data_IF_997441349960
#
_entry.id   IF_997441349960
#
_cell.length_a   1.000
_cell.length_b   1.000
_cell.length_c   1.000
_cell.angle_alpha   90.00
_cell.angle_beta   90.00
_cell.angle_gamma   90.00
#
_symmetry.space_group_name_H-M   'P 1'
#
loop_
_entity.id
_entity.type
_entity.pdbx_description
1 polymer ?
#
# COMPACT_ATOMS: atom_id res chain seq x y z
N UNK A 1 -29.14 -2.19 14.76
CA UNK A 1 -28.61 -3.97 14.04
C UNK A 1 -27.18 -4.20 13.89
N UNK A 2 -26.66 -4.66 15.05
CA UNK A 2 -25.15 -4.78 14.70
C UNK A 2 -24.88 -6.33 14.26
N UNK A 3 -24.92 -6.13 12.65
CA UNK A 3 -24.38 -7.75 12.21
C UNK A 3 -23.49 -8.07 12.74
N UNK A 4 -23.61 -9.83 12.90
CA UNK A 4 -23.13 -10.92 13.50
C UNK A 4 -21.80 -10.68 12.78
N UNK A 5 -20.49 -9.87 12.81
CA UNK A 5 -19.05 -10.22 12.28
C UNK A 5 -18.73 -11.78 12.67
N UNK A 6 -19.22 -12.38 12.07
CA UNK A 6 -18.36 -13.90 11.84
C UNK A 6 -16.74 -13.56 11.53
N UNK A 7 -15.77 -14.15 11.81
CA UNK A 7 -14.43 -13.95 11.34
C UNK A 7 -14.29 -14.91 10.46
N UNK A 8 -15.36 -16.00 9.74
CA UNK A 8 -14.83 -16.78 8.56
C UNK A 8 -15.83 -16.24 7.49
N UNK A 9 -16.52 -14.88 7.39
CA UNK A 9 -17.05 -13.88 7.10
C UNK A 9 -15.89 -12.97 6.26
N UNK A 10 -15.21 -12.49 7.45
CA UNK A 10 -14.11 -11.47 7.08
C UNK A 10 -13.01 -12.10 6.84
N UNK A 11 -12.36 -13.00 6.87
CA UNK A 11 -11.21 -13.61 6.50
C UNK A 11 -11.24 -14.38 5.00
N UNK A 12 -12.70 -14.77 4.55
CA UNK A 12 -12.83 -15.24 3.37
C UNK A 12 -11.86 -16.47 3.15
N UNK A 13 -11.10 -17.59 3.82
CA UNK A 13 -10.20 -18.42 4.26
C UNK A 13 -10.69 -19.50 3.65
N UNK A 14 -11.51 -19.68 2.84
CA UNK A 14 -12.44 -20.81 1.80
C UNK A 14 -11.81 -20.20 0.32
N UNK A 15 -11.72 -19.02 0.22
CA UNK A 15 -11.45 -18.54 -1.11
C UNK A 15 -9.65 -19.20 -1.42
N UNK A 16 -9.00 -20.36 -2.15
CA UNK A 16 -7.70 -20.39 -2.44
C UNK A 16 -6.91 -19.24 -2.78
N UNK A 17 -7.43 -18.28 -2.94
CA UNK A 17 -6.59 -17.52 -3.63
C UNK A 17 -6.56 -16.29 -2.84
N UNK A 18 -7.56 -15.86 -1.57
CA UNK A 18 -7.52 -15.34 -0.47
C UNK A 18 -6.30 -15.84 0.56
N UNK A 19 -5.74 -17.03 0.45
CA UNK A 19 -5.36 -18.14 1.80
C UNK A 19 -3.79 -17.89 0.97
N UNK A 20 -3.45 -17.85 -0.33
CA UNK A 20 -2.13 -17.82 -0.63
C UNK A 20 -1.84 -16.61 -1.09
N UNK A 21 -2.70 -15.47 -0.88
CA UNK A 21 -2.10 -14.11 -0.81
C UNK A 21 -1.90 -14.11 0.71
N UNK A 22 -2.88 -14.26 1.52
CA UNK A 22 -2.34 -14.11 3.15
C UNK A 22 -1.18 -14.87 3.65
N UNK A 23 -0.97 -15.70 2.65
CA UNK A 23 0.38 -16.62 3.39
C UNK A 23 1.43 -16.30 2.46
N UNK A 24 1.59 -15.36 1.23
CA UNK A 24 2.47 -14.29 0.86
C UNK A 24 2.78 -13.28 1.12
N UNK A 25 2.26 -12.44 2.19
CA UNK A 25 2.09 -11.75 2.95
C UNK A 25 2.79 -11.69 4.31
N UNK A 26 2.46 -12.90 4.95
CA UNK A 26 3.00 -13.42 6.06
C UNK A 26 4.20 -13.43 5.83
N UNK A 27 4.79 -14.42 4.79
CA UNK A 27 5.79 -14.69 4.68
C UNK A 27 7.20 -13.87 4.29
N UNK A 28 6.71 -12.71 3.15
CA UNK A 28 7.36 -11.38 2.71
C UNK A 28 7.48 -10.66 4.10
N UNK A 29 6.71 -10.73 4.66
CA UNK A 29 6.33 -9.76 6.08
C UNK A 29 7.39 -10.42 6.88
N UNK A 30 7.51 -11.52 7.31
CA UNK A 30 8.17 -12.03 8.12
C UNK A 30 10.02 -12.24 7.19
N UNK A 31 10.15 -12.49 6.20
CA UNK A 31 11.18 -12.36 5.52
C UNK A 31 12.31 -11.18 5.33
N UNK A 32 11.22 -9.88 5.04
CA UNK A 32 11.59 -8.62 5.47
C UNK A 32 12.21 -8.19 6.51
N UNK A 33 11.24 -8.98 7.86
CA UNK A 33 11.63 -8.63 9.29
C UNK A 33 13.06 -9.10 9.80
N UNK A 34 13.07 -10.82 9.82
CA UNK A 34 14.25 -11.19 9.23
C UNK A 34 15.02 -10.92 8.65
N UNK A 35 15.14 -10.30 7.63
CA UNK A 35 16.58 -9.73 7.06
C UNK A 35 16.66 -8.33 7.61
N UNK A 36 15.89 -7.37 8.27
CA UNK A 36 15.94 -5.87 9.15
C UNK A 36 16.92 -6.65 10.41
N UNK A 37 16.88 -7.63 10.58
CA UNK A 37 17.08 -8.25 11.92
C UNK A 37 18.48 -8.65 11.95
N UNK A 38 18.42 -9.56 10.99
CA UNK A 38 20.00 -9.81 10.32
C UNK A 38 21.14 -9.22 10.19
N UNK A 39 20.96 -8.23 9.46
CA UNK A 39 21.50 -6.69 8.84
C UNK A 39 21.49 -5.70 10.32
N UNK A 40 21.00 -6.49 11.79
CA UNK A 40 20.90 -5.20 12.40
C UNK A 40 20.95 -3.96 12.41
N UNK A 41 19.92 -3.42 11.34
CA UNK A 41 19.32 -2.60 10.84
C UNK A 41 18.08 -1.26 11.34
N UNK A 42 18.19 -2.40 12.77
CA UNK A 42 16.74 -1.55 13.45
C UNK A 42 16.81 -0.15 13.99
N UNK A 43 17.84 0.16 14.76
CA UNK A 43 18.24 1.18 15.18
C UNK A 43 18.61 2.69 14.19
N UNK A 44 19.03 2.14 12.89
CA UNK A 44 19.04 2.87 11.40
C UNK A 44 17.81 3.28 11.27
N UNK A 45 16.94 2.29 10.94
CA UNK A 45 15.37 2.25 10.40
C UNK A 45 15.27 3.03 10.95
N UNK A 46 14.67 2.89 12.21
CA UNK A 46 14.59 4.28 13.57
C UNK A 46 14.50 5.20 13.30
N UNK A 47 16.00 5.80 13.60
CA UNK A 47 16.25 6.87 14.18
C UNK A 47 16.53 7.63 12.78
N UNK A 48 16.99 6.87 11.49
CA UNK A 48 17.02 7.82 10.43
C UNK A 48 15.98 7.86 9.37
N UNK A 49 15.07 6.81 9.67
CA UNK A 49 13.73 6.89 8.67
C UNK A 49 12.24 7.43 9.27
N UNK A 50 11.92 6.70 10.86
CA UNK A 50 10.75 6.90 10.96
C UNK A 50 10.55 7.69 11.97
N UNK A 51 12.08 8.33 12.83
CA UNK A 51 11.91 9.50 13.26
C UNK A 51 12.47 10.67 12.50
N UNK A 52 12.55 10.98 11.16
CA UNK A 52 13.46 12.35 11.09
C UNK A 52 11.72 12.74 10.48
N UNK A 53 12.46 14.33 10.60
CA UNK A 53 11.84 15.32 10.64
C UNK A 53 12.18 16.12 9.15
N UNK A 54 13.53 15.41 8.56
CA UNK A 54 13.60 16.29 7.23
C UNK A 54 12.59 16.00 5.92
N UNK A 55 12.05 17.26 5.55
CA UNK A 55 11.13 16.99 4.36
C UNK A 55 11.80 16.24 2.93
N UNK A 56 12.97 15.90 2.85
CA UNK A 56 13.22 14.96 1.41
C UNK A 56 13.60 13.24 1.72
N UNK A 57 13.73 13.37 3.21
CA UNK A 57 13.82 11.91 3.72
C UNK A 57 12.00 11.42 3.72
N UNK A 58 11.10 12.68 4.47
CA UNK A 58 9.71 12.43 4.65
C UNK A 58 9.17 11.85 2.79
N UNK A 59 9.78 13.15 1.85
CA UNK A 59 9.23 13.07 0.77
C UNK A 59 9.66 11.37 -0.14
N UNK A 60 10.69 11.21 -0.14
CA UNK A 60 11.05 10.22 0.18
C UNK A 60 10.27 8.77 0.04
N UNK A 61 9.79 8.42 1.60
CA UNK A 61 9.26 7.73 2.11
C UNK A 61 7.72 7.66 1.44
N UNK A 62 6.98 9.12 1.07
CA UNK A 62 6.08 8.68 0.19
C UNK A 62 5.66 8.27 -0.95
N UNK A 63 6.99 8.27 -1.31
CA UNK A 63 6.99 8.04 -2.90
C UNK A 63 6.93 6.60 -3.32
N UNK A 64 8.13 5.70 -1.96
CA UNK A 64 8.36 4.36 -1.17
C UNK A 64 7.05 3.66 -1.33
N UNK A 65 6.25 4.18 -0.09
CA UNK A 65 4.67 3.65 -0.29
C UNK A 65 3.91 3.71 -1.08
N UNK A 66 3.93 5.08 -2.26
CA UNK A 66 3.25 4.85 -3.17
C UNK A 66 3.63 3.90 -4.58
N UNK A 67 4.91 3.68 -4.60
CA UNK A 67 5.26 2.44 -5.59
C UNK A 67 4.89 1.32 -5.48
N UNK A 68 5.27 1.19 -3.74
CA UNK A 68 4.73 -0.26 -3.06
C UNK A 68 3.11 -0.58 -3.55
N UNK A 69 2.33 0.56 -3.28
CA UNK A 69 1.09 0.04 -3.46
C UNK A 69 0.21 0.50 -5.23
N UNK A 70 1.27 1.03 -5.75
CA UNK A 70 1.47 1.02 -7.30
C UNK A 70 1.20 -0.76 -7.52
N UNK A 71 2.42 -1.58 -7.11
CA UNK A 71 2.60 -2.98 -7.63
C UNK A 71 1.29 -3.83 -7.44
N UNK A 72 0.71 -3.50 -5.76
CA UNK A 72 -0.29 -4.01 -5.38
C UNK A 72 -1.51 -3.94 -6.47
N UNK A 73 -1.70 -2.36 -6.47
CA UNK A 73 -2.96 -1.85 -7.23
C UNK A 73 -2.84 -2.19 -9.16
N UNK A 74 -1.23 -3.01 -9.90
CA UNK A 74 -1.12 -3.54 -10.77
C UNK A 74 -1.36 -5.06 -10.86
N UNK A 75 -0.70 -5.40 -9.91
CA UNK A 75 -1.70 -7.01 -9.31
C UNK A 75 -3.30 -7.02 -9.68
N UNK A 76 -3.60 -5.92 -8.54
CA UNK A 76 -5.03 -6.30 -9.13
C UNK A 76 -5.95 -5.95 -10.47
N UNK A 77 -5.51 -4.78 -11.10
CA UNK A 77 -5.19 -4.74 -12.39
C UNK A 77 -5.62 -5.93 -13.89
N UNK A 78 -4.19 -6.46 -13.24
CA UNK A 78 -3.74 -7.80 -14.22
C UNK A 78 -5.34 -9.17 -14.03
N UNK A 79 -5.58 -9.13 -12.52
CA UNK A 79 -6.87 -10.02 -12.43
C UNK A 79 -8.04 -9.81 -12.68
N UNK A 80 -8.12 -8.34 -12.61
CA UNK A 80 -9.33 -7.85 -13.61
C UNK A 80 -9.33 -8.32 -14.95
N UNK A 81 -8.08 -7.62 -15.40
CA UNK A 81 -8.56 -8.13 -16.94
C UNK A 81 -8.03 -9.41 -17.41
N UNK A 82 -7.62 -10.26 -16.62
CA UNK A 82 -7.63 -11.66 -16.91
C UNK A 82 -8.80 -12.34 -16.73
N UNK A 83 -9.89 -11.66 -15.63
CA UNK A 83 -10.99 -12.14 -15.73
C UNK A 83 -11.99 -11.94 -16.89
N UNK A 84 -11.92 -10.74 -17.13
CA UNK A 84 -12.67 -9.88 -18.77
C UNK A 84 -12.30 -10.72 -19.55
N UNK A 85 -11.00 -11.29 -19.95
CA UNK A 85 -10.43 -11.98 -21.02
C UNK A 85 -10.81 -13.19 -21.21
N UNK A 86 -11.10 -13.64 -19.89
CA UNK A 86 -11.79 -15.37 -19.77
C UNK A 86 -12.85 -15.15 -19.70
N UNK A 87 -13.46 -14.46 -19.34
CA UNK A 87 -15.50 -14.31 -18.84
C UNK A 87 -16.15 -13.81 -20.36
N UNK A 88 -15.28 -14.58 -21.69
CA UNK A 88 -15.99 -13.80 -22.84
C UNK A 88 -17.04 -15.07 -23.71
N UNK A 89 -18.08 -14.74 -24.40
CA UNK A 89 -19.49 -15.36 -24.75
C UNK A 89 -19.95 -16.25 -24.08
N UNK A 90 -19.91 -16.22 -22.89
CA UNK A 90 -21.26 -16.62 -21.77
C UNK A 90 -19.88 -17.85 -21.24
N UNK A 91 -18.53 -17.90 -20.95
CA UNK A 91 -18.07 -18.30 -19.83
C UNK A 91 -17.49 -17.61 -19.01
N UNK A 92 -18.04 -18.45 -17.67
CA UNK A 92 -17.75 -17.73 -16.56
C UNK A 92 -16.34 -18.24 -15.98
N UNK A 93 -15.74 -17.00 -15.85
CA UNK A 93 -14.57 -16.31 -15.42
C UNK A 93 -13.93 -17.08 -14.09
N UNK A 94 -12.69 -17.02 -14.00
CA UNK A 94 -12.38 -17.65 -12.82
C UNK A 94 -12.06 -17.25 -11.46
N UNK A 95 -12.92 -15.70 -11.34
CA UNK A 95 -13.58 -15.18 -10.55
C UNK A 95 -14.70 -15.05 -9.98
N UNK A 96 -15.68 -15.13 -9.06
CA UNK A 96 -17.27 -15.78 -8.45
C UNK A 96 -17.37 -13.28 -8.75
N UNK A 97 -18.41 -13.49 -9.26
CA UNK A 97 -18.71 -11.96 -9.21
C UNK A 97 -18.51 -10.75 -7.67
N UNK A 98 -19.04 -11.56 -7.08
CA UNK A 98 -18.48 -11.16 -5.67
C UNK A 98 -17.84 -10.81 -5.13
N UNK A 99 -16.34 -11.35 -5.32
CA UNK A 99 -14.95 -10.92 -5.29
C UNK A 99 -14.40 -10.16 -6.17
N UNK A 100 -14.73 -10.53 -7.75
CA UNK A 100 -14.38 -9.32 -8.53
C UNK A 100 -14.56 -8.16 -8.50
N UNK A 101 -16.18 -7.66 -7.55
CA UNK A 101 -16.67 -6.40 -6.72
C UNK A 101 -15.46 -5.66 -5.79
N UNK A 102 -15.14 -6.61 -5.27
CA UNK A 102 -14.08 -6.71 -4.16
C UNK A 102 -12.58 -6.00 -4.28
N UNK A 103 -12.90 -6.69 -5.02
CA UNK A 103 -10.79 -6.22 -5.99
C UNK A 103 -11.62 -5.08 -6.80
N UNK A 104 -12.50 -4.90 -7.66
CA UNK A 104 -12.69 -3.12 -8.23
C UNK A 104 -12.22 -2.27 -7.34
N UNK A 105 -13.01 -2.45 -6.17
CA UNK A 105 -13.28 -1.56 -5.53
C UNK A 105 -12.20 -1.25 -4.69
N UNK A 106 -11.02 -2.65 -4.50
CA UNK A 106 -9.51 -2.12 -3.82
C UNK A 106 -9.10 -1.30 -4.30
N UNK A 107 -8.90 -1.89 -5.97
CA UNK A 107 -8.08 -1.14 -6.75
C UNK A 107 -8.40 0.45 -6.96
N UNK A 108 -9.53 0.77 -7.05
CA UNK A 108 -10.42 2.41 -7.03
C UNK A 108 -9.55 3.05 -6.21
N UNK A 109 -9.81 2.08 -4.57
CA UNK A 109 -9.19 3.15 -3.18
C UNK A 109 -7.91 2.90 -3.08
N UNK A 110 -6.82 2.21 -3.76
CA UNK A 110 -5.48 1.82 -3.46
C UNK A 110 -5.12 2.69 -4.26
N UNK A 111 -5.53 2.84 -6.04
CA UNK A 111 -5.20 3.30 -6.64
C UNK A 111 -4.97 4.85 -6.66
N UNK A 112 -6.08 5.26 -5.87
CA UNK A 112 -6.40 6.99 -5.59
C UNK A 112 -5.69 7.42 -4.02
N UNK A 113 -6.29 6.68 -3.14
CA UNK A 113 -5.58 7.11 -1.41
C UNK A 113 -4.70 6.69 -1.31
N UNK A 114 -4.33 5.56 -1.79
CA UNK A 114 -2.70 5.13 -0.91
C UNK A 114 -1.65 4.89 -2.56
N UNK A 115 -1.75 5.36 -3.62
CA UNK A 115 -0.75 5.45 -4.81
C UNK A 115 -0.71 7.16 -5.33
N UNK A 116 -1.49 7.87 -5.68
CA UNK A 116 -1.85 9.54 -6.30
C UNK A 116 -1.53 10.16 -5.36
N UNK A 117 -2.23 10.00 -3.82
CA UNK A 117 -2.11 11.46 -2.76
C UNK A 117 -0.66 11.01 -2.54
N UNK A 118 -0.34 10.17 -1.91
CA UNK A 118 0.86 9.62 -1.20
C UNK A 118 2.40 10.31 -2.08
N UNK A 119 1.59 10.14 -3.13
CA UNK A 119 3.00 10.26 -4.87
C UNK A 119 3.05 11.59 -5.00
N UNK A 120 1.83 12.32 -5.08
CA UNK A 120 2.03 13.52 -5.00
C UNK A 120 2.30 14.54 -3.94
N UNK A 121 1.86 14.10 -2.90
CA UNK A 121 2.13 14.52 -1.44
C UNK A 121 3.88 14.37 -1.35
N UNK A 122 4.69 13.12 -2.02
CA UNK A 122 5.83 12.86 -1.91
C UNK A 122 6.70 14.22 -2.82
N UNK A 123 6.53 14.17 -4.08
CA UNK A 123 6.71 14.93 -4.78
C UNK A 123 6.52 16.47 -4.24
N UNK A 124 5.34 17.43 -4.13
CA UNK A 124 5.03 18.46 -3.23
C UNK A 124 6.43 18.59 -1.97
N UNK A 125 6.46 17.69 -0.99
CA UNK A 125 7.44 17.70 -0.10
C UNK A 125 8.83 18.20 -0.72
N UNK A 126 9.46 17.47 -1.60
CA UNK A 126 10.98 17.52 -1.99
C UNK A 126 10.61 19.10 -2.76
N UNK A 127 9.63 19.28 -3.97
CA UNK A 127 10.16 20.27 -4.87
C UNK A 127 9.97 21.42 -4.60
N UNK A 128 8.81 21.59 -3.45
CA UNK A 128 8.20 22.85 -3.30
C UNK A 128 8.88 23.99 -2.48
N UNK A 129 10.11 22.82 -1.04
CA UNK A 129 10.88 23.22 -0.58
C UNK A 129 11.92 24.04 -1.15
N UNK A 130 12.55 23.20 -2.57
CA UNK A 130 13.61 23.86 -3.10
C UNK A 130 13.42 24.40 -4.24
N UNK A 131 12.20 24.78 -4.78
CA UNK A 131 11.67 25.97 -5.42
C UNK A 131 11.72 26.99 -4.43
N UNK A 132 11.11 27.35 -3.39
CA UNK A 132 11.14 28.87 -2.62
C UNK A 132 12.54 28.75 -2.18
N UNK A 133 13.66 27.76 -2.29
CA UNK A 133 14.91 28.15 -1.59
C UNK A 133 14.82 27.65 0.28
N UNK A 134 13.43 27.52 0.34
CA UNK A 134 13.62 26.89 2.20
C UNK A 134 14.39 26.09 2.28
N UNK A 135 14.63 25.95 3.67
CA UNK A 135 15.70 25.10 4.52
C UNK A 135 14.98 23.68 5.11
N UNK A 136 13.41 24.22 5.08
CA UNK A 136 12.58 23.02 5.57
C UNK A 136 11.01 23.31 5.42
N UNK A 137 10.70 22.67 5.62
CA UNK A 137 9.03 22.78 5.62
C UNK A 137 8.75 23.59 6.89
N UNK A 138 7.27 24.34 6.64
CA UNK A 138 6.82 25.05 7.78
C UNK A 138 6.67 24.37 9.38
N UNK A 139 5.93 23.03 8.85
CA UNK A 139 5.41 22.36 10.06
C UNK A 139 6.52 20.95 10.10
N UNK A 140 7.65 20.52 10.31
CA UNK A 140 7.88 19.46 10.13
C UNK A 140 7.68 18.04 10.49
N UNK A 141 7.31 18.33 11.89
CA UNK A 141 6.82 17.15 12.67
C UNK A 141 5.56 16.87 12.41
N UNK A 142 4.27 17.74 11.88
CA UNK A 142 3.20 17.51 11.27
C UNK A 142 3.25 16.55 10.47
N UNK A 143 4.53 17.22 9.26
CA UNK A 143 4.80 16.21 8.09
C UNK A 143 4.86 15.03 8.27
N UNK A 144 6.07 14.72 9.35
CA UNK A 144 6.13 13.21 9.90
C UNK A 144 5.25 12.39 10.17
N UNK A 145 4.15 13.28 11.48
CA UNK A 145 3.58 12.31 12.03
C UNK A 145 2.14 12.46 10.64
N UNK A 146 2.25 13.29 9.82
CA UNK A 146 0.90 13.03 8.62
C UNK A 146 1.72 11.63 7.61
N UNK A 147 2.33 11.50 7.52
CA UNK A 147 3.02 10.33 6.96
C UNK A 147 2.81 9.14 7.57
N UNK A 148 3.13 8.90 8.86
CA UNK A 148 2.75 7.79 9.76
C UNK A 148 1.58 7.86 10.07
N UNK A 149 0.62 8.63 9.97
CA UNK A 149 -1.25 8.12 10.11
C UNK A 149 -1.71 7.77 8.52
N UNK A 150 -1.21 8.62 7.74
CA UNK A 150 -1.23 7.68 6.55
C UNK A 150 -1.14 6.69 5.67
N UNK A 151 0.17 6.22 5.92
CA UNK A 151 1.08 5.35 5.46
C UNK A 151 0.58 4.40 6.34
#
# INVERSE_FOLDING_TARGET
MMGKLNLDQMLFLHEPIVFVTLIGVLIGGAALLAAITYFKKWTWLWKEWLTSVDHKKIGVMYIIVALVMLLRGFADAIMMRGQQAVAVAGAEGFLPPHHYDQIFTAHGVIMIFFMAMPFMTGLVNIVVPLQIGARDVAFPFLNSLCLLYTS
#
